data_IF_421651898420
#
_entry.id   IF_421651898420
#
_cell.length_a   1.000
_cell.length_b   1.000
_cell.length_c   1.000
_cell.angle_alpha   90.00
_cell.angle_beta   90.00
_cell.angle_gamma   90.00
#
_symmetry.space_group_name_H-M   'P 1'
#
loop_
_entity.id
_entity.type
_entity.pdbx_description
1 polymer ?
#
# COMPACT_ATOMS: atom_id res chain seq x y z
N UNK A 1 -2.26 16.15 23.01
CA UNK A 1 -2.30 14.58 23.42
C UNK A 1 -0.86 13.75 22.71
N UNK A 2 -0.74 13.03 23.27
CA UNK A 2 0.57 12.05 23.49
C UNK A 2 0.72 11.21 22.42
N UNK A 3 2.26 10.42 22.42
CA UNK A 3 2.35 9.31 20.96
C UNK A 3 1.57 8.41 20.63
N UNK A 4 1.05 7.84 22.27
CA UNK A 4 0.88 6.85 22.86
C UNK A 4 -0.53 6.36 22.22
N UNK A 5 -0.97 7.50 22.61
CA UNK A 5 -2.31 7.52 22.47
C UNK A 5 -3.22 7.80 21.35
N UNK A 6 -2.17 8.64 20.17
CA UNK A 6 -2.22 8.67 18.72
C UNK A 6 -2.25 7.22 17.96
N UNK A 7 -1.60 6.89 18.58
CA UNK A 7 -0.94 5.24 18.23
C UNK A 7 -1.91 4.31 18.32
N UNK A 8 -2.62 4.39 19.61
CA UNK A 8 -3.77 3.60 19.98
C UNK A 8 -4.98 3.85 19.25
N UNK A 9 -5.54 4.93 19.26
CA UNK A 9 -6.53 5.91 18.10
C UNK A 9 -6.44 5.45 16.95
N UNK A 10 -4.79 5.60 16.26
CA UNK A 10 -5.05 4.81 14.75
C UNK A 10 -4.65 3.26 14.56
N UNK A 11 -5.05 2.21 15.71
CA UNK A 11 -4.83 1.13 15.50
C UNK A 11 -6.40 0.64 16.06
N UNK A 12 -7.20 1.91 15.70
CA UNK A 12 -8.69 1.28 15.63
C UNK A 12 -9.13 0.25 14.46
N UNK A 13 -10.04 -1.10 14.95
CA UNK A 13 -10.61 -1.78 14.04
C UNK A 13 -11.27 -0.78 13.24
N UNK A 14 -11.55 -1.24 11.70
CA UNK A 14 -13.04 -0.76 11.11
C UNK A 14 -13.01 1.10 11.24
N UNK A 15 -12.10 1.35 11.49
CA UNK A 15 -11.80 3.05 11.52
C UNK A 15 -10.39 3.68 10.90
N UNK A 16 -10.54 4.35 9.74
CA UNK A 16 -9.49 5.43 9.48
C UNK A 16 -9.24 6.56 10.54
N UNK A 17 -8.39 6.58 11.23
CA UNK A 17 -8.13 7.93 12.18
C UNK A 17 -7.15 8.94 11.65
N UNK A 18 -7.33 10.09 11.47
CA UNK A 18 -6.51 10.79 11.45
C UNK A 18 -6.71 12.32 12.08
N UNK A 19 -5.10 12.26 12.75
CA UNK A 19 -4.64 13.23 14.17
C UNK A 19 -4.78 14.66 13.47
N UNK A 20 -5.42 15.46 14.01
CA UNK A 20 -4.59 16.81 13.70
C UNK A 20 -3.50 17.32 14.74
N UNK A 21 -2.57 17.93 13.39
CA UNK A 21 -1.62 18.89 14.11
C UNK A 21 -1.05 20.11 13.26
N UNK A 22 -1.85 21.08 13.80
CA UNK A 22 -1.77 22.21 13.01
C UNK A 22 -2.08 22.22 11.43
N UNK A 23 -1.62 21.97 10.47
CA UNK A 23 -2.38 22.38 8.96
C UNK A 23 -2.27 20.64 8.69
N UNK A 24 -1.98 20.34 8.97
CA UNK A 24 -1.86 18.48 8.60
C UNK A 24 -2.75 18.20 9.54
N UNK A 25 -3.07 16.69 8.59
CA UNK A 25 -3.88 15.79 9.43
C UNK A 25 -2.80 15.01 9.10
N UNK A 26 -2.42 14.19 9.99
CA UNK A 26 -1.31 12.58 10.28
C UNK A 26 -1.99 11.32 10.55
N UNK A 27 -1.74 10.43 9.79
CA UNK A 27 -2.40 9.20 10.13
C UNK A 27 -1.29 8.15 10.66
N UNK A 28 -0.93 7.38 11.52
CA UNK A 28 0.01 6.60 11.94
C UNK A 28 -0.55 5.23 11.66
N UNK A 29 0.73 4.40 11.36
CA UNK A 29 0.51 2.86 11.29
C UNK A 29 -0.52 2.53 10.53
N UNK A 30 -1.97 1.77 10.72
CA UNK A 30 -2.84 1.02 10.53
C UNK A 30 -3.45 2.16 9.43
N UNK A 31 -3.79 3.18 10.29
CA UNK A 31 -4.54 4.49 9.53
C UNK A 31 -4.03 4.62 8.41
N UNK A 32 -2.31 5.05 8.56
CA UNK A 32 -1.76 5.42 7.33
C UNK A 32 -1.59 4.33 6.49
N UNK A 33 -1.05 3.46 6.66
CA UNK A 33 -2.00 2.13 5.59
C UNK A 33 -3.09 2.59 4.87
N UNK A 34 -4.07 2.12 5.64
CA UNK A 34 -5.71 2.34 4.97
C UNK A 34 -5.37 4.16 4.27
N UNK A 35 -5.20 5.04 4.45
CA UNK A 35 -5.05 5.77 3.93
C UNK A 35 -4.34 6.17 2.66
N UNK A 36 -3.37 5.13 2.72
CA UNK A 36 -2.39 5.23 1.31
C UNK A 36 -2.94 4.07 0.38
N UNK A 37 -3.23 2.87 0.66
CA UNK A 37 -4.05 1.90 0.27
C UNK A 37 -5.59 2.04 -0.43
N UNK A 38 -5.94 2.77 0.33
CA UNK A 38 -7.41 2.85 -0.33
C UNK A 38 -7.89 4.36 -0.95
N UNK A 39 -6.97 5.73 -0.38
CA UNK A 39 -7.84 7.32 -1.10
C UNK A 39 -6.31 7.40 -1.82
N UNK A 40 -5.31 7.44 -1.02
CA UNK A 40 -4.09 8.42 -1.48
C UNK A 40 -3.20 7.37 -1.72
N UNK A 41 -2.58 6.38 -2.90
CA UNK A 41 -1.50 5.83 -3.07
C UNK A 41 -0.52 7.07 -2.90
N UNK A 42 -0.31 8.12 -3.51
CA UNK A 42 0.45 8.75 -3.91
C UNK A 42 1.25 9.99 -2.22
N UNK A 43 0.16 9.54 -1.40
CA UNK A 43 0.97 10.38 0.00
C UNK A 43 2.25 9.84 0.21
N UNK A 44 3.22 10.39 0.59
CA UNK A 44 4.27 10.24 0.97
C UNK A 44 4.49 9.86 2.20
N UNK A 45 4.37 8.48 2.25
CA UNK A 45 4.87 7.38 3.48
C UNK A 45 6.77 7.84 4.37
N UNK A 46 6.26 8.26 5.57
CA UNK A 46 7.66 8.32 6.22
C UNK A 46 7.51 7.65 7.31
N UNK A 47 8.75 7.09 7.46
CA UNK A 47 8.93 6.02 8.61
C UNK A 47 9.73 6.68 10.08
N UNK A 48 9.51 6.63 11.41
CA UNK A 48 10.36 7.40 12.39
C UNK A 48 10.52 6.62 13.21
N UNK A 49 11.51 6.76 14.28
CA UNK A 49 11.67 5.98 15.38
C UNK A 49 11.46 6.75 16.65
N UNK A 50 10.73 6.29 17.59
CA UNK A 50 10.18 6.85 18.93
C UNK A 50 11.01 6.35 19.58
N UNK A 51 12.06 7.38 20.62
CA UNK A 51 12.86 6.60 21.63
C UNK A 51 12.31 7.12 22.91
N UNK A 52 11.27 7.36 22.84
CA UNK A 52 10.61 7.67 24.13
C UNK A 52 9.91 6.15 24.42
N UNK A 53 9.46 5.39 23.43
CA UNK A 53 8.72 4.57 23.55
C UNK A 53 9.58 2.94 23.07
N UNK A 54 10.54 2.87 23.48
CA UNK A 54 11.70 1.83 23.57
C UNK A 54 11.75 1.85 22.24
N UNK A 55 12.08 2.94 21.47
CA UNK A 55 12.78 2.49 20.11
C UNK A 55 11.57 2.27 18.89
N UNK A 56 10.26 2.17 19.33
CA UNK A 56 9.47 1.67 18.65
C UNK A 56 9.34 2.77 17.15
N UNK A 57 9.29 1.31 16.25
CA UNK A 57 9.24 1.95 14.90
C UNK A 57 7.82 2.23 14.23
N UNK A 58 7.41 3.47 13.96
CA UNK A 58 6.29 4.09 13.20
C UNK A 58 6.19 4.24 11.99
N UNK A 59 5.21 3.64 11.33
CA UNK A 59 4.87 4.43 9.96
C UNK A 59 3.86 5.15 9.82
N UNK A 60 4.48 6.66 9.12
CA UNK A 60 3.01 7.49 9.33
C UNK A 60 3.00 8.56 8.15
N UNK A 61 2.08 9.33 7.83
CA UNK A 61 1.72 10.30 6.35
C UNK A 61 0.98 11.19 6.74
N UNK A 62 1.13 12.73 6.59
CA UNK A 62 0.55 13.87 6.32
C UNK A 62 -0.33 13.46 5.35
N UNK A 63 -1.20 14.79 5.91
CA UNK A 63 -2.77 14.68 4.69
C UNK A 63 -3.00 16.07 5.02
N UNK A 64 -3.06 16.93 3.55
CA UNK A 64 -3.59 18.44 3.95
C UNK A 64 -4.91 18.99 4.53
N UNK A 65 -4.99 19.48 5.46
CA UNK A 65 -5.99 19.39 6.13
C UNK A 65 -7.42 20.11 5.62
N UNK A 66 -7.05 21.05 4.77
CA UNK A 66 -7.92 21.79 3.70
C UNK A 66 -8.30 21.26 2.76
N UNK A 67 -7.57 20.07 2.45
CA UNK A 67 -8.91 18.76 1.47
C UNK A 67 -9.66 18.15 2.24
N UNK A 68 -9.79 17.47 3.63
CA UNK A 68 -10.42 16.81 4.11
C UNK A 68 -11.24 16.41 3.53
N UNK A 69 -12.59 17.21 3.52
CA UNK A 69 -13.97 17.02 2.93
C UNK A 69 -14.07 17.01 1.44
N UNK A 70 -13.12 17.27 0.62
CA UNK A 70 -13.20 17.43 -0.45
C UNK A 70 -12.72 16.11 -1.25
N UNK A 71 -11.91 15.32 -0.66
CA UNK A 71 -11.23 14.05 -0.66
C UNK A 71 -11.56 13.11 0.05
N UNK A 72 -12.42 12.93 1.44
CA UNK A 72 -13.17 11.99 1.91
C UNK A 72 -14.19 11.98 2.37
N UNK A 73 -14.96 11.55 2.01
CA UNK A 73 -16.77 11.62 2.06
C UNK A 73 -16.59 10.58 3.37
N UNK A 74 -18.28 11.13 4.23
CA UNK A 74 -18.43 10.73 5.53
C UNK A 74 -17.33 10.21 6.17
N UNK A 75 -16.34 11.39 6.49
CA UNK A 75 -15.62 11.74 7.56
C UNK A 75 -16.04 12.72 8.69
N UNK A 76 -15.73 12.05 10.08
CA UNK A 76 -16.41 12.85 10.80
C UNK A 76 -15.79 13.47 11.91
N UNK A 77 -15.73 14.92 12.29
CA UNK A 77 -15.05 15.55 13.06
C UNK A 77 -14.79 15.33 14.31
N UNK A 78 -13.71 14.79 14.84
CA UNK A 78 -13.61 14.82 16.43
C UNK A 78 -12.67 15.56 17.42
N UNK A 79 -12.29 15.22 18.54
CA UNK A 79 -11.92 16.31 19.64
C UNK A 79 -10.34 16.00 19.01
N UNK A 80 -9.91 14.85 18.60
CA UNK A 80 -8.88 14.52 18.18
C UNK A 80 -7.69 14.73 16.77
N UNK A 81 -8.86 15.17 15.75
CA UNK A 81 -9.07 15.27 14.72
C UNK A 81 -10.23 15.15 13.32
N UNK A 82 -9.57 13.83 12.59
CA UNK A 82 -10.98 13.31 11.70
C UNK A 82 -11.27 11.54 11.83
N UNK A 83 -12.42 11.28 11.71
CA UNK A 83 -12.32 9.90 11.54
C UNK A 83 -13.33 9.11 10.51
N UNK A 84 -13.18 8.25 9.72
CA UNK A 84 -13.84 7.80 8.76
C UNK A 84 -14.35 6.28 9.00
N UNK A 85 -15.53 5.41 9.44
CA UNK A 85 -15.47 4.15 9.38
C UNK A 85 -15.59 3.61 8.63
N UNK A 86 -15.00 2.19 7.97
CA UNK A 86 -15.19 1.52 6.93
C UNK A 86 -14.78 -0.34 7.56
N UNK A 87 -14.80 -0.74 6.64
CA UNK A 87 -14.65 -1.84 6.15
C UNK A 87 -13.10 -2.44 5.35
N UNK A 88 -12.23 -2.30 6.18
CA UNK A 88 -10.67 -2.21 5.94
C UNK A 88 -9.90 -3.27 5.99
N UNK A 89 -10.10 -4.20 4.95
CA UNK A 89 -8.91 -5.44 4.89
C UNK A 89 -7.61 -5.20 4.90
N UNK A 90 -7.21 -5.22 6.54
CA UNK A 90 -5.51 -5.16 6.75
C UNK A 90 -5.04 -6.38 6.59
N UNK A 91 -5.19 -7.15 5.90
CA UNK A 91 -4.59 -9.00 5.73
C UNK A 91 -3.13 -8.42 5.04
N UNK A 92 -2.86 -7.47 4.36
CA UNK A 92 -1.41 -6.85 3.74
C UNK A 92 -0.97 -5.89 4.53
N UNK A 93 -1.64 -5.41 5.54
CA UNK A 93 -0.87 -4.47 6.91
C UNK A 93 0.79 -4.64 7.37
N UNK A 94 1.15 -6.36 7.95
CA UNK A 94 2.26 -6.36 8.17
C UNK A 94 3.13 -6.13 7.37
N UNK A 95 2.95 -6.99 6.36
CA UNK A 95 3.82 -6.55 4.65
C UNK A 95 3.97 -5.38 4.31
N UNK A 96 3.02 -4.71 4.76
CA UNK A 96 2.98 -3.25 3.56
C UNK A 96 4.13 -2.60 4.58
N UNK A 97 3.82 -2.70 6.49
CA UNK A 97 4.37 -1.81 7.05
C UNK A 97 6.43 -2.12 7.34
N UNK A 98 6.66 -4.03 7.37
CA UNK A 98 8.00 -4.07 7.13
C UNK A 98 8.85 -3.80 5.62
N UNK A 99 8.17 -3.54 4.59
CA UNK A 99 8.65 -2.51 3.46
C UNK A 99 8.93 -1.45 3.58
N UNK A 100 8.14 -0.74 4.23
CA UNK A 100 8.19 0.89 4.73
C UNK A 100 9.29 1.25 5.50
N UNK A 101 9.67 -0.21 6.21
CA UNK A 101 10.50 0.02 7.30
C UNK A 101 11.88 -0.01 6.70
N UNK A 102 11.89 -0.95 5.62
CA UNK A 102 13.79 -1.09 4.87
C UNK A 102 13.53 -0.30 4.14
N UNK A 103 13.00 0.16 3.41
CA UNK A 103 13.13 1.65 2.72
C UNK A 103 14.18 2.50 3.22
N UNK A 104 13.33 3.07 3.95
CA UNK A 104 15.00 4.18 4.84
C UNK A 104 16.00 3.33 5.48
N UNK A 105 16.65 2.36 5.40
CA UNK A 105 17.73 1.44 6.14
C UNK A 105 18.85 1.76 4.58
N UNK A 106 18.34 1.93 3.30
CA UNK A 106 19.66 1.70 2.49
C UNK A 106 20.12 3.18 2.12
N UNK A 107 19.76 4.07 2.87
CA UNK A 107 20.52 5.71 2.84
C UNK A 107 20.97 6.07 4.25
N UNK A 108 21.94 5.34 4.88
CA UNK A 108 23.32 5.95 5.51
C UNK A 108 23.76 7.03 5.12
N UNK A 109 23.84 8.00 5.57
CA UNK A 109 25.15 9.01 5.07
C UNK A 109 26.05 8.46 4.91
N UNK A 110 26.63 9.54 3.53
CA UNK A 110 28.08 9.41 3.41
C UNK A 110 29.15 9.58 4.26
N UNK A 111 29.83 8.35 4.95
CA UNK A 111 31.06 8.10 5.61
C UNK A 111 31.29 6.52 5.37
N UNK A 112 32.38 6.87 4.36
CA UNK A 112 34.28 6.10 4.06
C UNK A 112 33.49 4.37 4.07
N UNK A 113 34.05 3.29 3.13
CA UNK A 113 34.99 2.30 3.24
C UNK A 113 34.60 1.05 3.92
N UNK A 114 34.57 -0.16 3.21
CA UNK A 114 34.96 -0.62 1.97
C UNK A 114 33.75 -1.64 1.33
N UNK A 115 34.42 -1.30 -0.22
CA UNK A 115 33.58 -2.46 -1.11
C UNK A 115 34.00 -3.64 -0.81
N UNK A 116 33.25 -4.85 -1.43
CA UNK A 116 33.23 -5.90 -1.59
C UNK A 116 32.36 -6.57 -3.21
N UNK A 117 32.61 -6.02 -4.10
CA UNK A 117 31.62 -6.75 -4.67
C UNK A 117 30.96 -8.08 -5.30
N UNK A 118 29.69 -7.52 -5.83
CA UNK A 118 29.20 -8.49 -6.66
C UNK A 118 28.55 -8.20 -7.59
N UNK A 119 28.64 -8.69 -8.90
CA UNK A 119 28.96 -7.48 -10.24
C UNK A 119 27.65 -7.62 -10.75
N UNK A 120 27.42 -6.25 -11.72
CA UNK A 120 26.27 -5.65 -11.88
C UNK A 120 26.92 -6.30 -13.66
N UNK A 121 25.78 -7.30 -14.25
CA UNK A 121 25.64 -7.02 -16.26
C UNK A 121 24.49 -8.27 -15.51
N UNK A 122 23.91 -8.26 -16.41
CA UNK A 122 23.08 -9.69 -16.89
C UNK A 122 21.46 -9.82 -15.91
N UNK A 123 20.46 -8.70 -16.20
CA UNK A 123 18.96 -8.63 -16.55
C UNK A 123 18.64 -8.43 -17.94
N UNK A 124 18.86 -8.08 -18.60
CA UNK A 124 17.98 -7.20 -19.73
C UNK A 124 18.12 -8.04 -20.86
N UNK A 125 17.84 -9.00 -20.95
CA UNK A 125 17.48 -9.64 -21.80
C UNK A 125 16.98 -11.23 -22.14
N UNK A 126 16.05 -11.47 -21.15
CA UNK A 126 15.79 -13.04 -20.85
C UNK A 126 14.04 -13.08 -21.25
N UNK A 127 13.27 -12.11 -21.55
CA UNK A 127 11.66 -11.90 -21.61
C UNK A 127 11.29 -11.89 -23.30
N UNK A 128 11.96 -12.20 -24.05
CA UNK A 128 12.02 -12.03 -25.77
C UNK A 128 11.61 -12.86 -26.81
N UNK A 129 12.39 -13.98 -26.03
CA UNK A 129 12.32 -14.81 -27.20
C UNK A 129 11.86 -16.64 -26.62
N UNK A 130 10.36 -17.03 -26.05
CA UNK A 130 9.43 -18.24 -25.53
C UNK A 130 8.34 -17.47 -25.65
N UNK A 131 7.21 -17.78 -27.04
CA UNK A 131 6.06 -18.31 -27.15
C UNK A 131 5.00 -17.29 -28.22
N UNK A 132 5.83 -17.89 -29.28
CA UNK A 132 5.11 -18.00 -30.56
C UNK A 132 5.61 -19.12 -31.34
N UNK A 133 4.19 -20.21 -31.64
CA UNK A 133 4.20 -21.36 -31.88
C UNK A 133 4.04 -22.92 -31.04
N UNK A 134 3.23 -23.01 -30.33
CA UNK A 134 2.29 -24.19 -30.85
C UNK A 134 0.37 -23.86 -30.73
N UNK A 135 0.54 -24.42 -32.20
CA UNK A 135 -0.92 -23.95 -32.47
C UNK A 135 -2.13 -25.70 -31.99
N UNK A 136 -3.35 -25.77 -32.05
CA UNK A 136 -4.42 -26.32 -32.30
C UNK A 136 -4.35 -27.58 -31.04
N UNK A 137 -5.48 -27.33 -29.97
CA UNK A 137 -6.33 -28.34 -29.99
C UNK A 137 -8.08 -27.58 -29.83
N UNK A 138 -8.42 -27.76 -30.70
CA UNK A 138 -9.70 -27.22 -30.85
C UNK A 138 -10.57 -28.19 -29.90
N UNK A 139 -11.23 -28.04 -28.90
CA UNK A 139 -12.43 -28.85 -28.17
C UNK A 139 -12.90 -28.07 -27.02
N UNK A 140 -14.41 -27.26 -27.60
CA UNK A 140 -15.43 -26.88 -27.29
C UNK A 140 -15.55 -26.85 -25.99
N UNK A 141 -15.79 -25.64 -25.50
CA UNK A 141 -17.21 -25.04 -24.63
C UNK A 141 -16.68 -25.70 -23.18
N UNK A 142 -16.27 -25.30 -22.30
CA UNK A 142 -16.87 -24.16 -20.83
C UNK A 142 -16.70 -23.00 -20.85
N UNK A 143 -17.19 -22.21 -21.71
CA UNK A 143 -17.60 -21.03 -21.16
C UNK A 143 -18.45 -21.18 -20.57
N UNK A 144 -18.52 -21.05 -18.91
CA UNK A 144 -18.56 -20.56 -17.56
C UNK A 144 -18.05 -18.85 -17.98
N UNK A 145 -19.39 -18.13 -17.94
CA UNK A 145 -18.59 -16.76 -18.40
C UNK A 145 -18.63 -16.62 -16.85
N UNK A 146 -17.05 -17.00 -16.09
CA UNK A 146 -17.04 -16.28 -14.49
C UNK A 146 -17.23 -15.10 -14.63
N UNK A 147 -18.56 -14.36 -13.88
CA UNK A 147 -18.32 -13.12 -13.79
C UNK A 147 -17.55 -13.04 -12.75
N UNK A 148 -16.20 -12.54 -12.55
CA UNK A 148 -15.60 -12.02 -12.30
C UNK A 148 -16.33 -10.59 -11.20
N UNK A 149 -16.83 -10.90 -9.85
CA UNK A 149 -17.11 -9.65 -9.52
C UNK A 149 -15.62 -8.98 -8.85
N UNK A 150 -15.05 -8.01 -9.55
CA UNK A 150 -14.24 -7.16 -8.96
C UNK A 150 -14.54 -6.90 -7.61
N UNK A 151 -13.60 -6.87 -6.32
CA UNK A 151 -13.31 -6.06 -5.43
C UNK A 151 -13.42 -4.54 -5.43
N UNK A 152 -14.12 -3.98 -4.47
CA UNK A 152 -13.90 -2.61 -4.70
C UNK A 152 -12.17 -1.90 -4.63
N UNK A 153 -11.59 -3.18 -4.25
CA UNK A 153 -9.72 -2.92 -4.19
C UNK A 153 -9.57 -2.81 -5.57
N UNK A 154 -9.88 -4.17 -5.77
CA UNK A 154 -9.70 -4.30 -7.68
C UNK A 154 -10.04 -2.94 -8.28
N UNK A 155 -11.05 -2.89 -8.55
CA UNK A 155 -11.61 -2.01 -8.89
C UNK A 155 -11.00 -0.45 -8.97
N UNK A 156 -10.32 0.24 -7.66
CA UNK A 156 -9.92 0.97 -7.17
C UNK A 156 -8.34 1.04 -8.16
N UNK A 157 -7.76 0.17 -7.87
CA UNK A 157 -6.72 -0.31 -8.48
C UNK A 157 -6.73 -0.33 -9.93
N UNK A 158 -7.46 -0.59 -10.49
CA UNK A 158 -7.48 -0.36 -12.07
C UNK A 158 -7.94 1.26 -12.65
N UNK A 159 -8.71 1.69 -11.86
CA UNK A 159 -9.19 3.15 -12.20
C UNK A 159 -8.06 4.09 -12.03
N UNK A 160 -7.07 3.77 -10.91
CA UNK A 160 -5.74 4.63 -10.81
C UNK A 160 -4.30 3.59 -11.55
N UNK A 161 -4.02 2.49 -12.11
CA UNK A 161 -3.85 2.14 -12.85
C UNK A 161 -3.18 3.22 -14.30
N UNK A 162 -1.53 2.69 -14.28
CA UNK A 162 -0.85 3.99 -15.26
C UNK A 162 0.18 3.08 -15.41
N UNK A 163 0.29 2.59 -16.76
CA UNK A 163 1.68 2.48 -17.50
C UNK A 163 2.42 3.09 -17.24
N UNK A 164 3.63 1.83 -16.63
CA UNK A 164 4.84 2.67 -15.56
C UNK A 164 5.31 2.89 -14.63
N UNK A 165 3.99 3.31 -13.91
CA UNK A 165 3.91 3.87 -12.71
C UNK A 165 3.50 3.10 -11.86
N UNK A 166 2.52 1.79 -11.65
CA UNK A 166 2.63 0.69 -10.60
C UNK A 166 3.95 0.16 -10.66
N UNK A 167 4.40 0.06 -9.52
CA UNK A 167 5.34 -1.07 -8.97
C UNK A 167 4.89 -2.63 -9.50
N UNK A 168 6.14 -3.36 -9.78
CA UNK A 168 5.73 -4.56 -10.46
C UNK A 168 4.93 -5.83 -9.50
N UNK A 169 5.19 -5.74 -7.67
CA UNK A 169 4.82 -5.83 -7.03
C UNK A 169 2.88 -6.30 -6.70
N UNK A 170 2.97 -4.63 -6.64
CA UNK A 170 1.33 -4.26 -6.79
C UNK A 170 1.05 -5.17 -8.07
N UNK A 171 1.23 -5.18 -9.58
CA UNK A 171 0.55 -5.78 -10.12
C UNK A 171 0.58 -7.60 -10.25
N UNK A 172 2.04 -7.82 -9.56
CA UNK A 172 1.73 -9.15 -9.25
C UNK A 172 0.84 -9.89 -8.12
N UNK A 173 0.58 -9.06 -7.38
CA UNK A 173 -0.34 -9.17 -6.04
C UNK A 173 -1.86 -9.10 -6.45
N UNK A 174 -2.21 -8.19 -7.65
CA UNK A 174 -3.72 -7.57 -8.09
C UNK A 174 -4.02 -8.99 -9.38
N UNK A 175 -2.61 -9.56 -9.79
CA UNK A 175 -2.71 -10.63 -10.96
C UNK A 175 -3.25 -11.94 -10.15
N UNK A 176 -2.74 -12.28 -8.78
CA UNK A 176 -2.95 -12.94 -8.58
C UNK A 176 -3.97 -12.77 -7.59
N UNK A 177 -4.51 -11.87 -7.05
CA UNK A 177 -5.57 -12.28 -6.71
C UNK A 177 -6.69 -12.50 -7.51
N UNK A 178 -7.10 -11.44 -8.80
CA UNK A 178 -7.67 -12.47 -10.02
C UNK A 178 -7.46 -13.90 -10.12
N UNK A 179 -6.14 -14.22 -10.01
CA UNK A 179 -5.74 -15.51 -9.97
C UNK A 179 -6.76 -16.48 -9.46
N UNK A 180 -6.33 -16.37 -8.19
CA UNK A 180 -7.26 -17.18 -6.89
C UNK A 180 -8.70 -16.75 -7.42
N UNK A 181 -9.23 -15.61 -7.44
CA UNK A 181 -11.20 -15.77 -7.81
C UNK A 181 -11.78 -16.83 -9.18
N UNK A 182 -10.45 -17.11 -10.10
CA UNK A 182 -10.68 -17.76 -11.25
C UNK A 182 -10.47 -18.82 -10.99
N UNK A 183 -9.76 -19.59 -10.36
CA UNK A 183 -8.91 -21.05 -10.21
C UNK A 183 -8.80 -21.74 -8.74
N UNK A 184 -9.65 -21.00 -7.61
CA UNK A 184 -10.14 -21.18 -6.59
C UNK A 184 -11.89 -21.50 -6.15
N UNK A 185 -12.57 -21.68 -7.21
CA UNK A 185 -13.73 -22.31 -6.85
C UNK A 185 -13.64 -23.86 -6.49
#
# INVERSE_FOLDING_TARGET
MLIEEKLIICQRRNYLSLIEEGIFLRAYNQSAYILTQYYYNDLKVMNNMIKKLNNRKIVFCAFPKKQIMKRLSNVHKTEWGYELRGDFDLSNYKNWFQHKLSLESDFPDKKNIKTQNFNHLEVREIISKQQLNKSMNDNLLNSVPHNIQLTQQQLNFLKNWQKGKCLPIFMENFIESIRQQLWEC
#
